data_IF_049834669654
#
_entry.id   IF_049834669654
#
_cell.length_a   1.000
_cell.length_b   1.000
_cell.length_c   1.000
_cell.angle_alpha   90.00
_cell.angle_beta   90.00
_cell.angle_gamma   90.00
#
_symmetry.space_group_name_H-M   'P 1'
#
loop_
_entity.id
_entity.type
_entity.pdbx_description
1 polymer ?
#
# COMPACT_ATOMS: atom_id res chain seq x y z
N UNK A 1 -18.48 27.36 -39.25
CA UNK A 1 -18.14 26.06 -38.81
C UNK A 1 -16.71 25.82 -38.32
N UNK A 2 -16.88 25.80 -36.75
CA UNK A 2 -16.14 25.37 -36.12
C UNK A 2 -16.70 24.03 -35.40
N UNK A 3 -16.00 23.00 -35.33
CA UNK A 3 -16.97 21.68 -35.05
C UNK A 3 -15.37 21.61 -33.53
N UNK A 4 -15.58 21.96 -32.96
CA UNK A 4 -14.79 21.31 -31.58
C UNK A 4 -14.41 20.01 -31.35
N UNK A 5 -13.67 19.24 -32.12
CA UNK A 5 -13.61 17.58 -31.71
C UNK A 5 -13.59 17.79 -29.85
N UNK A 6 -14.67 17.19 -29.30
CA UNK A 6 -14.40 16.95 -27.81
C UNK A 6 -13.80 15.56 -28.23
N UNK A 7 -12.56 15.14 -27.48
CA UNK A 7 -11.75 14.15 -27.24
C UNK A 7 -12.43 13.40 -26.06
N UNK A 8 -13.05 12.76 -26.17
CA UNK A 8 -14.07 11.93 -24.89
C UNK A 8 -12.83 10.76 -25.08
N UNK A 9 -11.61 10.88 -24.26
CA UNK A 9 -11.08 9.82 -24.04
C UNK A 9 -11.61 9.28 -22.75
N UNK A 10 -12.51 8.25 -22.60
CA UNK A 10 -12.93 7.47 -22.00
C UNK A 10 -11.89 6.35 -22.53
N UNK A 11 -10.54 6.45 -21.27
CA UNK A 11 -9.81 4.72 -21.15
C UNK A 11 -10.03 4.24 -20.16
N UNK A 12 -11.41 3.57 -20.95
CA UNK A 12 -12.10 2.59 -18.99
C UNK A 12 -10.76 1.56 -19.99
N UNK A 13 -10.39 1.13 -18.21
CA UNK A 13 -10.37 -0.24 -18.05
C UNK A 13 -8.61 -0.33 -18.42
N UNK A 14 -7.30 0.00 -18.25
CA UNK A 14 -5.95 -0.71 -17.91
C UNK A 14 -5.30 -0.13 -17.00
N UNK A 15 -4.67 -1.22 -16.42
CA UNK A 15 -3.78 -0.64 -15.15
C UNK A 15 -2.81 0.44 -15.55
N UNK A 16 -2.06 1.27 -14.35
CA UNK A 16 -1.39 2.42 -14.74
C UNK A 16 -0.40 1.33 -15.02
N UNK A 17 0.73 2.51 -15.44
CA UNK A 17 2.10 2.18 -15.92
C UNK A 17 2.83 1.36 -14.93
N UNK A 18 3.53 -0.17 -15.30
CA UNK A 18 4.29 -0.71 -14.17
C UNK A 18 3.15 -1.55 -13.19
N UNK A 19 1.91 -1.61 -13.27
CA UNK A 19 1.05 -2.52 -12.28
C UNK A 19 0.70 -3.22 -13.44
N UNK A 20 0.25 -4.68 -13.10
CA UNK A 20 -0.73 -5.65 -13.58
C UNK A 20 -2.18 -6.07 -12.96
N UNK A 21 -2.59 -5.98 -14.31
CA UNK A 21 -4.23 -6.14 -14.37
C UNK A 21 -4.31 -8.00 -13.36
N UNK A 22 -4.97 -7.64 -12.18
CA UNK A 22 -5.63 -8.70 -11.28
C UNK A 22 -7.51 -8.87 -10.94
N UNK A 23 -7.89 -9.87 -10.48
CA UNK A 23 -8.93 -10.04 -10.41
C UNK A 23 -9.52 -8.83 -9.93
N UNK A 24 -11.12 -8.75 -10.13
CA UNK A 24 -12.29 -7.94 -9.64
C UNK A 24 -11.86 -6.15 -9.78
N UNK A 25 -10.60 -5.91 -11.41
CA UNK A 25 -10.31 -4.72 -11.31
C UNK A 25 -9.33 -4.07 -10.89
N UNK A 26 -8.69 -5.17 -10.12
CA UNK A 26 -7.54 -4.63 -8.99
C UNK A 26 -6.04 -4.69 -10.05
N UNK A 27 -5.09 -3.55 -9.77
CA UNK A 27 -3.88 -3.56 -10.41
C UNK A 27 -2.86 -3.84 -8.97
N UNK A 28 -2.12 -4.44 -9.47
CA UNK A 28 -0.72 -4.65 -8.68
C UNK A 28 0.61 -4.65 -8.90
N UNK A 29 1.60 -3.91 -8.51
CA UNK A 29 3.08 -3.78 -8.97
C UNK A 29 4.21 -3.18 -7.84
N UNK A 30 5.40 -3.99 -8.19
CA UNK A 30 6.30 -4.07 -7.80
C UNK A 30 7.19 -2.57 -8.18
N UNK A 31 7.62 -1.44 -7.69
CA UNK A 31 8.55 -0.31 -7.94
C UNK A 31 9.34 -0.23 -7.55
N UNK A 32 9.92 -0.24 -6.78
CA UNK A 32 11.42 -0.11 -6.20
C UNK A 32 11.66 -1.03 -4.77
N UNK A 33 13.04 -0.97 -4.70
CA UNK A 33 13.42 -1.11 -3.17
C UNK A 33 14.06 0.03 -2.74
N UNK A 34 13.86 0.51 -1.73
CA UNK A 34 14.31 1.70 -0.80
C UNK A 34 15.06 1.14 0.92
N UNK A 35 16.29 1.84 0.74
CA UNK A 35 16.89 1.83 2.15
C UNK A 35 16.38 3.08 3.15
N UNK A 36 15.28 2.98 4.06
CA UNK A 36 14.66 3.82 4.74
C UNK A 36 15.36 3.93 6.43
N UNK A 37 14.75 4.80 6.83
CA UNK A 37 14.58 4.71 8.35
C UNK A 37 13.06 4.18 8.21
N UNK A 38 12.84 3.77 9.70
CA UNK A 38 11.35 3.09 9.88
C UNK A 38 10.22 4.26 10.62
N UNK A 39 10.95 5.63 10.13
CA UNK A 39 9.68 6.54 10.40
C UNK A 39 9.25 7.00 8.55
N UNK A 40 10.03 6.87 7.92
CA UNK A 40 9.99 6.88 6.46
C UNK A 40 9.17 6.38 5.41
N UNK A 41 8.73 5.06 5.57
CA UNK A 41 8.30 3.83 4.39
C UNK A 41 7.04 4.32 3.99
N UNK A 42 6.17 4.78 5.00
CA UNK A 42 4.82 5.48 4.57
C UNK A 42 4.46 6.10 3.23
N UNK A 43 5.48 7.21 3.76
CA UNK A 43 5.21 8.95 3.10
C UNK A 43 6.15 8.59 1.88
N UNK A 44 7.30 7.70 1.53
CA UNK A 44 7.90 7.27 1.00
C UNK A 44 7.29 6.72 -0.43
N UNK A 45 6.43 5.50 -0.36
CA UNK A 45 5.69 4.73 -0.66
C UNK A 45 4.77 5.36 -1.28
N UNK A 46 3.56 6.26 -0.65
CA UNK A 46 2.68 7.26 -1.21
C UNK A 46 3.17 8.33 -2.08
N UNK A 47 4.27 8.58 -1.78
CA UNK A 47 5.00 9.23 -2.82
C UNK A 47 5.13 9.02 -3.88
N UNK A 48 5.30 7.84 -3.83
CA UNK A 48 6.04 6.96 -5.26
C UNK A 48 5.31 6.23 -5.94
N UNK A 49 3.90 5.82 -5.21
CA UNK A 49 2.75 5.61 -5.84
C UNK A 49 1.88 6.24 -6.61
N UNK A 50 1.74 7.36 -6.02
CA UNK A 50 1.40 8.64 -6.97
C UNK A 50 1.98 9.16 -7.64
N UNK A 51 3.21 9.11 -8.05
CA UNK A 51 4.04 9.74 -9.69
C UNK A 51 3.10 8.56 -10.85
N UNK A 52 2.35 7.04 -10.50
CA UNK A 52 1.62 6.20 -11.22
C UNK A 52 0.48 5.92 -10.85
N UNK A 53 -0.21 6.94 -10.75
CA UNK A 53 -1.97 7.44 -10.20
C UNK A 53 -1.99 5.75 -9.53
N UNK A 54 -1.57 5.28 -8.47
CA UNK A 54 -1.77 4.76 -7.67
C UNK A 54 -1.38 4.79 -6.00
N UNK A 55 -1.67 3.45 -5.26
CA UNK A 55 -1.83 4.05 -4.36
C UNK A 55 -0.75 2.79 -3.53
N UNK A 56 -0.24 3.18 -2.13
CA UNK A 56 0.54 1.82 -1.45
C UNK A 56 -0.43 0.81 -1.51
N UNK A 57 0.14 -0.65 -0.55
CA UNK A 57 -0.63 -1.95 -0.60
C UNK A 57 -1.97 -1.82 0.21
N UNK A 58 -3.02 -1.83 -0.05
CA UNK A 58 -4.17 -2.44 0.48
C UNK A 58 -4.51 -3.45 0.72
N UNK A 59 -5.12 -4.23 1.77
CA UNK A 59 -5.89 -5.24 1.77
C UNK A 59 -7.22 -5.28 2.66
N UNK A 60 -7.98 -6.31 2.16
CA UNK A 60 -9.48 -6.23 2.51
C UNK A 60 -9.80 -7.65 2.50
N UNK A 61 -8.95 -8.31 2.57
CA UNK A 61 -9.41 -10.10 2.49
C UNK A 61 -8.38 -10.58 2.77
N UNK A 62 -8.64 -12.10 2.67
CA UNK A 62 -7.34 -13.26 2.78
C UNK A 62 -6.56 -13.45 1.83
N UNK A 63 -7.32 -13.51 1.16
CA UNK A 63 -6.53 -13.92 -0.89
C UNK A 63 -5.67 -12.58 -0.96
N UNK A 64 -6.02 -11.50 -0.69
CA UNK A 64 -5.20 -10.19 -0.94
C UNK A 64 -3.83 -10.23 0.21
N UNK A 65 -4.13 -10.71 1.48
CA UNK A 65 -3.12 -11.17 2.48
C UNK A 65 -2.07 -12.28 2.02
N UNK A 66 -2.57 -13.33 1.49
CA UNK A 66 -1.63 -14.55 1.05
C UNK A 66 -1.07 -14.20 -0.09
N UNK A 67 -1.66 -13.12 -1.23
CA UNK A 67 -0.58 -12.51 -2.30
C UNK A 67 0.27 -11.42 -1.43
N UNK A 68 -0.06 -10.88 -0.86
CA UNK A 68 1.19 -9.86 -0.28
C UNK A 68 2.47 -10.33 0.71
N UNK A 69 1.90 -11.61 1.35
CA UNK A 69 2.74 -12.75 2.14
C UNK A 69 3.87 -13.12 1.18
N UNK A 70 2.72 -13.90 0.07
CA UNK A 70 4.20 -14.64 -1.00
C UNK A 70 5.32 -13.50 -1.98
N UNK A 71 4.47 -12.32 -1.53
CA UNK A 71 5.41 -11.05 -2.57
C UNK A 71 6.61 -10.64 -1.40
N UNK A 72 6.41 -10.67 -0.08
CA UNK A 72 7.11 -10.37 1.02
C UNK A 72 8.19 -11.41 0.85
N UNK A 73 7.80 -12.55 1.08
CA UNK A 73 8.59 -13.47 1.34
C UNK A 73 9.33 -13.87 -0.40
N UNK A 74 9.29 -13.60 -0.92
CA UNK A 74 10.11 -13.58 -2.39
C UNK A 74 11.50 -12.24 -2.67
N UNK A 75 10.83 -11.34 -2.06
CA UNK A 75 11.83 -9.88 -2.20
C UNK A 75 12.32 -10.24 -0.98
N UNK A 76 12.25 -10.73 -0.02
CA UNK A 76 13.29 -10.94 1.22
C UNK A 76 13.56 -9.47 2.40
N UNK A 77 12.53 -8.43 1.55
CA UNK A 77 12.72 -7.32 2.18
C UNK A 77 11.14 -6.99 3.10
N UNK A 78 11.02 -5.77 4.17
CA UNK A 78 9.68 -5.38 4.43
C UNK A 78 8.80 -5.28 3.37
N UNK A 79 8.16 -5.04 3.49
CA UNK A 79 6.21 -4.30 2.37
C UNK A 79 5.90 -3.50 3.25
N UNK A 80 5.91 -2.20 2.34
CA UNK A 80 4.72 -1.30 3.29
C UNK A 80 3.17 -1.58 3.09
N UNK A 81 2.64 -1.07 3.91
CA UNK A 81 1.21 -1.05 3.98
C UNK A 81 0.53 0.07 4.29
N UNK A 82 -0.13 0.72 2.76
CA UNK A 82 -0.83 2.13 2.94
C UNK A 82 -1.82 2.15 4.37
N UNK A 83 -1.59 1.95 5.61
CA UNK A 83 -2.03 2.39 6.23
C UNK A 83 -1.63 3.41 7.87
N UNK A 84 -2.50 4.69 7.40
CA UNK A 84 -2.63 6.09 7.76
C UNK A 84 -3.30 6.43 8.78
N UNK A 85 -2.78 7.38 9.68
CA UNK A 85 -3.47 7.48 10.90
C UNK A 85 -4.72 9.12 10.95
N UNK A 86 -5.81 8.92 10.88
CA UNK A 86 -7.03 9.95 10.47
C UNK A 86 -6.77 10.58 11.71
N UNK A 87 -7.57 12.00 11.65
CA UNK A 87 -8.22 12.94 12.40
C UNK A 87 -8.57 12.68 13.98
N UNK A 88 -9.16 11.32 13.80
CA UNK A 88 -10.00 11.07 14.97
C UNK A 88 -8.97 9.40 15.56
N UNK A 89 -8.15 9.85 15.45
CA UNK A 89 -6.86 8.88 15.80
C UNK A 89 -7.05 7.32 15.51
N UNK A 90 -7.88 7.12 14.33
CA UNK A 90 -8.07 5.75 14.23
C UNK A 90 -6.92 5.05 12.96
N UNK A 91 -6.74 3.75 12.62
CA UNK A 91 -6.31 3.61 11.43
C UNK A 91 -6.99 3.31 10.46
N UNK A 92 -6.77 3.70 9.22
CA UNK A 92 -7.39 3.41 8.24
C UNK A 92 -6.48 3.46 6.92
N UNK A 93 -7.01 2.64 5.51
CA UNK A 93 -5.76 2.94 4.86
C UNK A 93 -6.02 3.62 3.58
N UNK A 94 -4.81 4.21 3.21
CA UNK A 94 -4.58 5.47 2.25
C UNK A 94 -6.29 6.01 1.37
N UNK A 95 -6.27 5.32 0.69
CA UNK A 95 -7.65 5.71 0.08
C UNK A 95 -9.37 6.11 0.96
N UNK A 96 -9.03 6.17 2.44
CA UNK A 96 -10.06 6.29 3.60
C UNK A 96 -10.92 5.56 4.00
N UNK A 97 -10.87 4.24 3.36
CA UNK A 97 -11.35 2.92 3.37
C UNK A 97 -11.11 2.34 5.18
N UNK A 98 -11.89 1.82 5.46
CA UNK A 98 -11.46 1.14 7.07
C UNK A 98 -10.74 0.05 7.03
N UNK A 99 -10.18 -0.17 8.15
CA UNK A 99 -8.86 -1.44 8.07
C UNK A 99 -9.89 -2.43 8.62
N UNK A 100 -10.56 -3.15 8.00
CA UNK A 100 -11.88 -4.24 7.38
C UNK A 100 -11.38 -5.81 7.52
N UNK A 101 -9.83 -5.74 7.35
CA UNK A 101 -9.19 -6.67 7.27
C UNK A 101 -8.43 -6.69 8.10
N UNK A 102 -7.93 -7.67 9.27
CA UNK A 102 -6.88 -7.95 9.49
C UNK A 102 -6.10 -9.28 10.48
N UNK A 103 -5.28 -9.76 9.82
CA UNK A 103 -4.96 -10.76 9.73
C UNK A 103 -4.62 -11.32 11.41
N UNK A 104 -5.04 -12.89 11.72
CA UNK A 104 -4.56 -13.03 12.99
C UNK A 104 -3.09 -12.95 13.58
N UNK A 105 -2.66 -12.87 12.82
CA UNK A 105 -0.68 -13.11 13.40
C UNK A 105 -0.32 -11.15 13.98
N UNK A 106 -1.25 -10.06 13.35
CA UNK A 106 -0.87 -8.73 13.15
C UNK A 106 -0.63 -8.36 14.83
N UNK A 107 0.05 -7.10 14.32
CA UNK A 107 0.74 -6.60 15.89
C UNK A 107 -0.93 -6.00 16.50
N UNK A 108 -1.02 -6.20 17.84
CA UNK A 108 -2.33 -5.94 18.86
C UNK A 108 -2.91 -4.53 18.48
N UNK A 109 -1.38 -3.69 18.16
CA UNK A 109 -1.47 -2.54 18.35
C UNK A 109 -2.60 -1.79 16.72
N UNK A 110 -2.52 -2.49 16.04
CA UNK A 110 -3.64 -2.16 14.56
C UNK A 110 -4.96 -1.94 15.63
N UNK A 111 -5.31 -2.39 16.70
CA UNK A 111 -6.85 -2.03 17.45
C UNK A 111 -6.71 -0.81 18.83
N UNK A 112 -4.95 -0.37 18.53
CA UNK A 112 -5.12 0.85 19.37
C UNK A 112 -5.25 2.47 19.01
N UNK A 113 -5.41 3.58 19.84
CA UNK A 113 -5.44 4.48 18.61
C UNK A 113 -3.96 5.37 18.55
N UNK A 114 -3.96 5.16 17.37
CA UNK A 114 -2.71 5.54 16.21
C UNK A 114 -2.27 6.70 16.62
N UNK A 115 -0.94 6.90 15.82
CA UNK A 115 -0.12 8.28 16.04
C UNK A 115 0.58 8.67 14.06
N UNK A 116 0.38 9.39 13.66
CA UNK A 116 0.63 9.23 12.06
C UNK A 116 2.07 9.29 11.96
N UNK A 117 3.24 8.92 12.77
CA UNK A 117 4.53 9.04 12.70
C UNK A 117 4.95 7.16 12.13
N UNK A 118 3.97 6.33 12.58
CA UNK A 118 3.87 5.21 12.44
C UNK A 118 4.11 4.30 11.35
N UNK A 119 4.67 3.81 10.63
CA UNK A 119 4.19 2.72 9.35
C UNK A 119 4.28 1.14 9.37
N UNK A 120 3.35 1.16 8.81
CA UNK A 120 2.52 -0.72 8.91
C UNK A 120 3.47 -1.44 7.63
N UNK A 121 4.13 -2.51 8.29
CA UNK A 121 4.65 -3.40 6.97
C UNK A 121 4.15 -4.70 7.45
N UNK A 122 4.32 -5.69 6.11
CA UNK A 122 4.35 -6.95 6.19
C UNK A 122 6.46 -7.38 6.68
N UNK A 123 6.56 -7.84 8.34
CA UNK A 123 7.66 -8.10 8.66
C UNK A 123 8.13 -9.33 8.37
N UNK A 124 7.57 -10.44 7.82
CA UNK A 124 7.98 -11.45 7.98
C UNK A 124 7.41 -12.85 7.07
N UNK A 125 7.93 -13.87 6.40
CA UNK A 125 7.28 -14.50 5.30
C UNK A 125 5.71 -15.31 6.36
N UNK A 126 5.03 -14.96 7.03
CA UNK A 126 4.34 -15.45 7.62
C UNK A 126 3.26 -14.85 7.53
N UNK A 127 3.72 -13.03 6.75
CA UNK A 127 2.77 -12.26 6.42
C UNK A 127 2.54 -10.98 8.28
N UNK A 128 2.91 -11.79 8.95
CA UNK A 128 2.63 -10.53 10.08
C UNK A 128 2.80 -9.15 9.58
N UNK A 129 1.47 -8.74 10.47
CA UNK A 129 1.87 -7.00 10.33
C UNK A 129 2.00 -6.75 11.54
N UNK A 130 3.60 -5.38 11.67
CA UNK A 130 3.85 -4.81 12.55
C UNK A 130 4.19 -3.58 11.96
N UNK A 131 4.18 -2.21 13.31
CA UNK A 131 4.57 -1.64 13.10
C UNK A 131 5.96 -0.83 13.49
N UNK A 132 6.08 0.47 12.85
CA UNK A 132 7.89 0.79 13.58
C UNK A 132 7.60 2.66 13.19
N UNK A 133 8.64 3.17 14.42
CA UNK A 133 8.66 4.76 14.25
C UNK A 133 10.02 4.76 14.63
N UNK A 134 11.21 4.41 14.22
CA UNK A 134 12.57 4.98 14.72
C UNK A 134 13.08 6.02 13.64
N UNK A 135 13.37 7.15 13.69
CA UNK A 135 14.69 7.96 12.87
C UNK A 135 15.73 7.75 12.74
N UNK A 136 16.30 6.52 13.20
CA UNK A 136 17.85 6.49 13.41
C UNK A 136 17.92 4.92 12.82
N UNK A 137 16.65 3.99 12.79
CA UNK A 137 16.97 2.84 12.93
C UNK A 137 16.61 2.29 11.29
N UNK A 138 17.85 2.18 10.27
CA UNK A 138 17.18 1.63 8.76
C UNK A 138 17.06 0.23 8.46
N UNK A 139 16.49 -0.04 7.21
CA UNK A 139 15.91 -1.30 6.96
C UNK A 139 15.52 -1.04 5.26
N UNK A 140 16.00 -2.10 4.58
CA UNK A 140 15.18 -2.45 3.55
C UNK A 140 13.90 -2.54 3.28
N UNK A 141 12.96 -1.93 2.27
CA UNK A 141 11.76 -1.74 1.92
C UNK A 141 11.51 -2.03 0.98
N UNK A 142 10.86 -2.91 0.01
CA UNK A 142 9.88 -3.03 -0.67
C UNK A 142 8.38 -2.63 -1.06
N UNK A 143 8.73 -1.41 -1.64
CA UNK A 143 7.49 -0.67 -2.51
C UNK A 143 6.79 -1.76 -3.54
N UNK A 144 5.21 -1.59 -3.30
CA UNK A 144 4.59 -1.81 -4.05
C UNK A 144 3.31 -0.82 -4.01
N UNK A 145 2.45 -0.74 -5.27
CA UNK A 145 1.53 -0.11 -5.75
C UNK A 145 0.15 -0.79 -5.64
N UNK A 146 -0.99 -0.47 -5.53
CA UNK A 146 -2.11 -0.93 -5.99
C UNK A 146 -2.76 0.01 -6.84
N UNK A 147 -3.85 -0.49 -7.33
CA UNK A 147 -4.80 0.60 -8.20
C UNK A 147 -6.15 -0.34 -8.12
N UNK A 148 -7.10 0.64 -8.13
CA UNK A 148 -8.76 -0.07 -8.43
C UNK A 148 -9.12 0.63 -9.54
N UNK A 149 -9.61 0.16 -10.81
CA UNK A 149 -10.15 0.48 -11.69
C UNK A 149 -11.68 1.18 -10.93
N UNK A 150 -12.39 1.95 -11.96
CA UNK A 150 -13.88 2.50 -11.50
C UNK A 150 -14.18 2.11 -12.68
#
# INVERSE_FOLDING_TARGET
LIVFAVILQTVRGACPEGLEPVRDGQCRGFLTNATLTHSEPLLFATSKCAEIQALPVIIHNEEQQSYWTAQKKKMGNFLVLGIVCNDVKKWQWVDGSPVDYIPATANADIHSACTPTYSWVIDDDTGFWTRWNSPYETDSFSIFCTAQLE
#
